data_IF_577113158742
#
_entry.id   IF_577113158742
#
_cell.length_a   1.000
_cell.length_b   1.000
_cell.length_c   1.000
_cell.angle_alpha   90.00
_cell.angle_beta   90.00
_cell.angle_gamma   90.00
#
_symmetry.space_group_name_H-M   'P 1'
#
loop_
_entity.id
_entity.type
_entity.pdbx_description
1 polymer ?
#
# COMPACT_ATOMS: atom_id res chain seq x y z
N UNK A 1 -4.89 11.63 -19.46
CA UNK A 1 -5.59 10.52 -18.06
C UNK A 1 -5.34 11.01 -16.89
N UNK A 2 -6.33 10.96 -15.77
CA UNK A 2 -5.77 10.89 -14.82
C UNK A 2 -5.26 10.03 -14.48
N UNK A 3 -4.43 9.94 -13.35
CA UNK A 3 -4.02 8.66 -12.71
C UNK A 3 -4.55 8.30 -11.99
N UNK A 4 -5.18 7.23 -11.75
CA UNK A 4 -6.11 6.47 -10.69
C UNK A 4 -5.43 6.73 -9.21
N UNK A 5 -4.53 6.52 -8.70
CA UNK A 5 -3.34 6.61 -7.60
C UNK A 5 -2.74 7.81 -7.79
N UNK A 6 -2.78 8.71 -6.09
CA UNK A 6 -2.00 9.88 -6.28
C UNK A 6 -1.59 10.08 -4.97
N UNK A 7 -0.13 10.38 -5.19
CA UNK A 7 0.55 10.28 -3.78
C UNK A 7 0.02 11.65 -3.55
N UNK A 8 0.05 11.34 -1.65
CA UNK A 8 -0.46 12.58 -0.63
C UNK A 8 0.94 13.22 -0.39
N UNK A 9 0.80 14.07 0.65
CA UNK A 9 1.72 14.46 1.76
C UNK A 9 2.11 13.28 2.79
N UNK A 10 3.30 13.21 3.12
CA UNK A 10 3.95 12.13 3.79
C UNK A 10 3.15 11.99 5.01
N UNK A 11 2.56 13.16 5.92
CA UNK A 11 1.52 13.02 7.32
C UNK A 11 0.49 12.85 6.93
N UNK A 12 0.11 12.53 5.72
CA UNK A 12 -1.82 12.30 5.28
C UNK A 12 -2.84 11.24 5.68
N UNK A 13 -1.48 10.10 5.74
CA UNK A 13 -1.82 8.82 5.72
C UNK A 13 -1.15 8.44 7.18
N UNK A 14 -1.74 7.55 8.76
CA UNK A 14 -1.25 6.82 9.38
C UNK A 14 -1.83 5.90 9.38
N UNK A 15 -1.10 5.07 10.73
CA UNK A 15 -2.49 3.85 11.19
C UNK A 15 -1.48 2.84 11.60
N UNK A 16 -2.08 1.38 11.24
CA UNK A 16 -2.04 0.21 11.26
C UNK A 16 -1.65 -0.49 10.32
N UNK A 17 -0.91 -1.38 10.43
CA UNK A 17 -0.62 -2.29 8.93
C UNK A 17 -2.29 -2.97 8.58
N UNK A 18 -2.29 -3.19 7.89
CA UNK A 18 -3.86 -3.46 6.90
C UNK A 18 -3.48 -5.20 6.64
N UNK A 19 -2.81 -5.03 5.48
CA UNK A 19 -1.78 -6.44 4.90
C UNK A 19 -0.76 -6.10 4.40
N UNK A 20 -0.28 -7.20 4.30
CA UNK A 20 1.30 -7.14 3.95
C UNK A 20 0.87 -7.92 1.93
N UNK A 21 1.49 -7.44 1.55
CA UNK A 21 1.65 -8.09 -0.18
C UNK A 21 1.62 -8.91 -0.45
N UNK A 22 1.53 -10.12 0.13
CA UNK A 22 1.32 -11.23 -0.23
C UNK A 22 -0.13 -11.95 0.25
N UNK A 23 -0.75 -11.06 1.54
CA UNK A 23 -2.46 -11.33 1.90
C UNK A 23 -3.06 -9.95 0.73
N UNK A 24 -2.49 -9.75 -0.07
CA UNK A 24 -3.35 -8.97 -1.42
C UNK A 24 -2.68 -9.47 -2.37
N UNK A 25 -1.58 -9.53 -3.16
CA UNK A 25 -1.56 -10.86 -3.71
C UNK A 25 -0.78 -12.19 -3.48
N UNK A 26 -1.87 -12.84 -3.68
CA UNK A 26 -0.98 -14.13 -2.84
C UNK A 26 -0.09 -15.06 -4.35
N UNK A 27 -0.42 -14.74 -5.66
CA UNK A 27 0.41 -15.32 -6.95
C UNK A 27 1.92 -14.73 -6.36
N UNK A 28 2.41 -13.82 -5.18
CA UNK A 28 3.86 -13.67 -5.27
C UNK A 28 4.42 -14.39 -4.42
N UNK A 29 5.45 -14.86 -4.61
CA UNK A 29 6.05 -16.03 -3.84
C UNK A 29 7.01 -14.98 -2.88
N UNK A 30 7.25 -15.86 -1.93
CA UNK A 30 7.79 -15.42 -0.33
C UNK A 30 9.20 -14.47 -0.71
N UNK A 31 9.63 -15.10 -1.37
CA UNK A 31 10.36 -13.55 -1.94
C UNK A 31 10.48 -12.07 -2.54
N UNK A 32 9.50 -12.48 -3.23
CA UNK A 32 8.64 -11.32 -4.38
C UNK A 32 8.08 -10.64 -2.76
N UNK A 33 7.37 -11.01 -2.08
CA UNK A 33 6.38 -10.21 -1.40
C UNK A 33 7.55 -9.70 -0.06
N UNK A 34 8.56 -10.10 0.15
CA UNK A 34 9.52 -9.74 1.07
C UNK A 34 10.78 -8.89 0.61
N UNK A 35 10.57 -8.79 -0.76
CA UNK A 35 11.65 -8.33 -1.52
C UNK A 35 11.49 -6.56 -1.20
N UNK A 36 11.98 -5.80 -0.16
CA UNK A 36 12.24 -5.12 0.13
C UNK A 36 12.17 -3.58 -0.92
N UNK A 37 13.86 -3.97 -1.71
CA UNK A 37 14.29 -3.20 -2.79
C UNK A 37 13.54 -3.33 -4.30
N UNK A 38 12.83 -4.44 -4.48
CA UNK A 38 11.70 -4.67 -5.79
C UNK A 38 10.94 -3.59 -5.50
N UNK A 39 10.28 -3.84 -4.29
CA UNK A 39 9.01 -3.24 -4.32
C UNK A 39 9.35 -1.30 -3.84
N UNK A 40 10.29 -1.03 -3.42
CA UNK A 40 10.61 0.42 -3.73
C UNK A 40 11.02 1.21 -4.68
N UNK A 41 11.73 0.16 -5.70
CA UNK A 41 11.69 0.35 -7.13
C UNK A 41 10.46 0.58 -7.79
N UNK A 42 9.33 -0.10 -7.59
CA UNK A 42 8.21 -0.16 -8.53
C UNK A 42 7.54 0.81 -8.00
N UNK A 43 7.45 1.40 -6.56
CA UNK A 43 6.74 2.94 -5.77
C UNK A 43 7.36 3.97 -6.47
N UNK A 44 8.56 3.66 -6.65
CA UNK A 44 9.73 4.93 -7.59
C UNK A 44 9.34 4.96 -8.68
N UNK A 45 9.05 4.36 -9.21
CA UNK A 45 8.82 4.31 -10.81
C UNK A 45 7.14 4.82 -11.17
N UNK A 46 6.64 4.86 -9.97
CA UNK A 46 4.99 5.52 -10.12
C UNK A 46 5.35 7.08 -9.41
N UNK A 47 5.50 6.85 -8.53
CA UNK A 47 5.84 8.03 -7.26
C UNK A 47 6.69 8.95 -7.03
N UNK A 48 7.70 8.73 -8.21
CA UNK A 48 9.23 9.72 -7.27
C UNK A 48 9.44 9.13 -5.99
N UNK A 49 11.12 9.93 -5.99
CA UNK A 49 11.52 9.82 -4.59
C UNK A 49 10.59 10.06 -3.39
N UNK A 50 10.53 8.96 -2.36
CA UNK A 50 10.07 9.55 -0.96
C UNK A 50 10.08 10.79 -0.42
N UNK A 51 9.20 11.09 0.21
CA UNK A 51 9.78 12.33 1.26
C UNK A 51 9.99 12.38 2.06
N UNK A 52 11.12 11.64 2.44
CA UNK A 52 12.20 11.21 3.70
C UNK A 52 13.06 10.29 3.98
N UNK A 53 14.15 10.85 3.55
CA UNK A 53 15.92 10.10 3.05
C UNK A 53 16.11 9.15 4.53
N UNK A 54 15.04 9.05 5.53
CA UNK A 54 15.14 8.04 6.87
C UNK A 54 13.84 7.10 7.18
N UNK A 55 12.84 7.03 6.61
CA UNK A 55 12.10 6.01 6.72
C UNK A 55 12.88 4.59 6.51
N UNK A 56 13.09 4.18 7.35
CA UNK A 56 14.24 3.01 7.09
C UNK A 56 14.15 1.77 5.90
N UNK A 57 12.70 1.84 5.40
CA UNK A 57 12.34 1.58 3.87
C UNK A 57 11.04 2.17 3.85
N UNK A 58 10.92 2.50 2.59
CA UNK A 58 10.44 4.06 1.54
C UNK A 58 8.79 3.57 2.18
N UNK A 59 8.12 4.93 2.25
CA UNK A 59 6.84 5.29 2.59
C UNK A 59 6.34 6.21 1.81
N UNK A 60 4.88 5.41 1.41
CA UNK A 60 3.85 6.57 0.69
C UNK A 60 2.98 6.16 0.69
N UNK A 61 1.79 8.14 1.50
CA UNK A 61 0.93 8.13 1.21
C UNK A 61 -0.04 7.52 -0.05
N UNK A 62 -0.76 7.56 -0.28
CA UNK A 62 -1.53 6.96 -1.17
C UNK A 62 -3.30 6.75 -1.10
N UNK A 63 -4.04 8.05 -2.07
CA UNK A 63 -5.19 8.07 -2.37
C UNK A 63 -5.73 7.33 -3.70
N UNK A 64 -6.28 6.51 -3.65
CA UNK A 64 -7.63 5.51 -4.79
C UNK A 64 -8.01 6.77 -4.53
N UNK A 65 -7.92 7.62 -5.80
CA UNK A 65 -9.28 8.33 -6.67
C UNK A 65 -10.75 7.76 -6.83
N UNK A 66 -10.68 6.55 -7.53
CA UNK A 66 -12.19 6.13 -7.85
C UNK A 66 -12.69 5.75 -6.03
N UNK A 67 -11.93 5.25 -5.31
CA UNK A 67 -12.60 4.59 -4.32
C UNK A 67 -12.78 5.55 -3.25
N UNK A 68 -12.39 6.86 -3.58
CA UNK A 68 -11.63 7.43 -1.88
C UNK A 68 -10.57 7.01 -1.12
N UNK A 69 -10.47 5.67 -1.29
CA UNK A 69 -9.42 5.02 0.01
C UNK A 69 -8.07 5.72 0.44
N UNK A 70 -7.80 5.72 1.42
CA UNK A 70 -6.85 6.71 1.44
C UNK A 70 -5.52 5.43 2.47
N UNK A 71 -4.84 5.32 1.85
CA UNK A 71 -3.70 3.72 2.84
C UNK A 71 -2.11 4.49 1.92
N UNK A 72 -1.32 3.53 2.92
CA UNK A 72 0.30 3.79 3.25
C UNK A 72 0.55 2.82 2.32
N UNK A 73 1.46 2.75 1.29
CA UNK A 73 2.07 1.55 1.05
C UNK A 73 3.86 1.70 1.79
N UNK A 74 4.70 0.86 2.16
CA UNK A 74 5.71 0.81 3.27
C UNK A 74 6.24 -0.57 2.81
N UNK A 75 7.26 0.10 3.51
CA UNK A 75 8.15 -1.56 3.93
C UNK A 75 9.11 -1.25 5.62
N UNK A 76 9.28 -2.30 6.01
CA UNK A 76 9.85 -2.30 7.44
C UNK A 76 10.48 -3.69 7.58
N UNK A 77 11.05 -3.66 8.86
CA UNK A 77 11.52 -4.66 9.51
C UNK A 77 10.89 -5.94 9.19
N UNK A 78 9.66 -6.04 9.13
CA UNK A 78 8.27 -7.25 8.89
C UNK A 78 8.11 -7.19 7.14
N UNK A 79 8.86 -6.58 6.09
CA UNK A 79 8.61 -6.59 5.35
C UNK A 79 7.54 -5.55 4.35
N UNK A 80 7.92 -5.64 2.89
CA UNK A 80 6.67 -4.75 2.06
C UNK A 80 4.73 -4.79 2.68
N UNK A 81 4.10 -3.57 3.16
CA UNK A 81 3.04 -3.48 3.12
C UNK A 81 2.33 -2.77 3.42
N UNK A 82 1.07 -2.48 3.65
CA UNK A 82 -0.15 -1.88 3.00
C UNK A 82 -0.56 -1.37 4.89
N UNK A 83 -0.71 -0.06 5.23
CA UNK A 83 -1.49 0.43 6.23
C UNK A 83 -2.26 1.74 6.22
N UNK A 84 -3.09 2.15 7.07
CA UNK A 84 -3.95 2.94 7.04
C UNK A 84 -5.13 3.30 8.48
N UNK A 85 -5.84 4.12 8.55
CA UNK A 85 -6.57 4.20 9.52
C UNK A 85 -7.46 3.61 10.18
N UNK A 86 -7.62 2.54 11.15
CA UNK A 86 -8.72 1.20 11.38
C UNK A 86 -9.62 1.57 11.20
N UNK A 87 -10.13 3.05 11.43
CA UNK A 87 -12.01 2.86 11.57
C UNK A 87 -12.16 3.14 10.11
N UNK A 88 -11.02 3.59 9.31
CA UNK A 88 -11.28 4.01 7.77
C UNK A 88 -11.40 2.46 7.34
N UNK A 89 -10.81 1.89 7.67
CA UNK A 89 -10.71 0.69 6.88
C UNK A 89 -11.34 -0.85 7.20
N UNK A 90 -11.31 -0.95 8.85
CA UNK A 90 -11.61 -1.86 9.14
C UNK A 90 -13.43 -1.76 8.87
N UNK A 91 -14.19 -3.05 9.29
CA UNK A 91 -15.70 -3.34 9.37
C UNK A 91 -16.21 -2.74 10.63
N UNK A 92 -15.78 -3.08 11.36
CA UNK A 92 -15.75 -2.84 13.42
C UNK A 92 -14.90 -3.19 13.80
N UNK A 93 -13.83 -2.18 13.75
CA UNK A 93 -12.68 -2.43 14.54
C UNK A 93 -12.82 -2.31 16.29
N UNK A 94 -14.09 -1.30 16.25
CA UNK A 94 -14.32 -1.24 18.04
C UNK A 94 -14.66 -2.26 18.85
N UNK A 95 -15.20 -3.31 18.23
CA UNK A 95 -15.84 -4.51 18.26
C UNK A 95 -15.02 -5.99 17.97
N UNK A 96 -13.77 -5.82 17.73
CA UNK A 96 -12.43 -6.47 17.38
C UNK A 96 -12.73 -7.37 16.17
N UNK A 97 -13.27 -6.66 14.73
CA UNK A 97 -14.08 -7.07 13.49
C UNK A 97 -12.90 -6.47 13.06
N UNK A 98 -11.55 -7.46 12.59
CA UNK A 98 -10.60 -6.75 11.36
C UNK A 98 -10.50 -6.89 10.85
N UNK A 99 -11.85 -7.57 9.56
CA UNK A 99 -11.88 -7.26 8.47
C UNK A 99 -11.61 -6.24 7.86
N UNK A 100 -11.31 -6.33 6.72
CA UNK A 100 -11.14 -5.21 5.74
C UNK A 100 -12.51 -4.92 5.47
N UNK A 101 -12.54 -3.71 5.33
CA UNK A 101 -14.02 -3.40 4.17
C UNK A 101 -13.54 -3.63 2.97
N UNK A 102 -14.85 -4.02 2.36
CA UNK A 102 -14.73 -5.15 0.73
C UNK A 102 -13.77 -3.96 -0.09
N UNK A 103 -14.54 -2.53 0.03
CA UNK A 103 -13.75 -1.87 -1.03
C UNK A 103 -12.36 -1.20 -1.03
N UNK A 104 -11.65 -1.46 0.57
CA UNK A 104 -10.49 -0.99 1.05
C UNK A 104 -9.63 -2.06 0.30
N UNK A 105 -10.02 -3.55 0.85
CA UNK A 105 -9.18 -4.96 0.15
C UNK A 105 -9.07 -4.87 -1.24
N UNK A 106 -10.12 -4.76 -2.10
CA UNK A 106 -10.30 -4.31 -3.44
C UNK A 106 -9.23 -3.28 -3.70
N UNK A 107 -9.03 -1.81 -3.44
CA UNK A 107 -8.32 -1.21 -3.77
C UNK A 107 -6.37 -1.52 -3.39
N UNK A 108 -6.41 -2.45 -2.29
CA UNK A 108 -5.10 -2.80 -2.36
C UNK A 108 -4.83 -4.25 -3.05
N UNK A 109 -5.58 -4.30 -3.42
CA UNK A 109 -5.62 -5.96 -4.48
C UNK A 109 -5.39 -4.88 -5.96
N UNK A 110 -6.13 -4.13 -6.25
CA UNK A 110 -5.76 -3.63 -7.65
C UNK A 110 -4.29 -2.63 -7.60
N UNK A 111 -4.74 -2.23 -6.47
CA UNK A 111 -2.93 -1.22 -6.32
C UNK A 111 -1.58 -1.90 -6.59
N UNK A 112 -1.70 -3.47 -6.00
CA UNK A 112 -0.85 -4.40 -6.14
C UNK A 112 -0.17 -4.61 -7.35
N UNK A 113 -1.62 -4.81 -8.17
CA UNK A 113 -1.07 -5.31 -9.70
C UNK A 113 -0.97 -4.00 -10.62
N UNK A 114 -1.72 -3.13 -10.56
CA UNK A 114 -1.04 -1.91 -10.83
C UNK A 114 0.24 -1.48 -10.67
N UNK A 115 0.85 -2.10 -9.68
CA UNK A 115 2.29 -1.44 -9.13
C UNK A 115 3.07 -2.73 -10.58
N UNK A 116 2.53 -4.08 -10.58
CA UNK A 116 3.70 -4.94 -10.79
C UNK A 116 3.78 -4.65 -12.12
N UNK A 117 2.05 -3.83 -13.04
CA UNK A 117 2.49 -3.70 -14.58
C UNK A 117 3.55 -3.00 -15.02
N UNK A 118 4.46 -2.36 -14.65
CA UNK A 118 5.25 -1.23 -14.51
C UNK A 118 6.68 -2.27 -15.83
N UNK A 119 6.62 -3.83 -15.12
CA UNK A 119 8.21 -4.45 -15.56
C UNK A 119 7.00 -5.14 -16.69
N UNK A 120 6.04 -4.89 -17.76
CA UNK A 120 6.09 -5.45 -19.07
C UNK A 120 6.26 -4.47 -20.27
N UNK A 121 7.55 -3.78 -20.21
CA UNK A 121 8.28 -3.07 -21.56
C UNK A 121 9.30 -3.32 -21.58
#
# INVERSE_FOLDING_TARGET
>A
MRSRYVRLGAKEVRGAKLASRYETNPTLTDDEAFDVQAFGTLLMARFGASDSAGDVYYSYAILDQDTGVRFRAYAAQSGPAYAGLPAECFVDFDNDDYRLKPEVLMTLQDFEKWLTTVNQA
#
